data_IF_581320273916
#
_entry.id   IF_581320273916
#
_cell.length_a   1.000
_cell.length_b   1.000
_cell.length_c   1.000
_cell.angle_alpha   90.00
_cell.angle_beta   90.00
_cell.angle_gamma   90.00
#
_symmetry.space_group_name_H-M   'P 1'
#
loop_
_entity.id
_entity.type
_entity.pdbx_description
1 polymer ?
#
# COMPACT_ATOMS: atom_id res chain seq x y z
N UNK A 1 17.91 1.28 14.25
CA UNK A 1 17.16 0.71 15.27
C UNK A 1 16.42 1.22 16.69
N UNK A 2 17.89 1.76 16.84
CA UNK A 2 17.37 2.22 18.76
C UNK A 2 17.09 3.83 18.26
N UNK A 3 17.41 4.41 17.54
CA UNK A 3 16.52 5.73 17.44
C UNK A 3 15.68 5.83 16.90
N UNK A 4 14.70 4.85 15.87
CA UNK A 4 13.31 4.35 15.66
C UNK A 4 12.37 3.67 16.33
N UNK A 5 12.72 2.93 17.16
CA UNK A 5 11.97 2.83 18.37
C UNK A 5 11.63 3.97 19.30
N UNK A 6 12.47 5.06 20.13
CA UNK A 6 12.61 5.82 20.47
C UNK A 6 11.56 6.65 19.73
N UNK A 7 11.81 6.78 18.61
CA UNK A 7 10.73 7.50 17.84
C UNK A 7 8.99 7.47 18.24
N UNK A 8 9.36 5.92 17.49
CA UNK A 8 7.87 5.05 18.23
C UNK A 8 6.89 5.39 19.30
N UNK A 9 8.14 5.39 20.65
CA UNK A 9 7.76 5.37 21.87
C UNK A 9 7.05 6.71 22.12
N UNK A 10 7.25 7.72 21.38
CA UNK A 10 7.28 9.02 21.19
C UNK A 10 5.46 9.32 20.89
N UNK A 11 4.76 8.01 20.63
CA UNK A 11 3.40 7.98 20.04
C UNK A 11 3.03 7.06 20.48
N UNK A 12 1.05 6.92 20.67
CA UNK A 12 0.94 5.82 20.93
C UNK A 12 0.36 4.89 19.91
N UNK A 13 0.34 3.53 20.25
CA UNK A 13 0.28 2.23 18.88
C UNK A 13 -0.84 2.80 18.09
N UNK A 14 -1.77 3.49 18.88
CA UNK A 14 -3.06 3.54 17.08
C UNK A 14 -2.76 4.39 16.23
N UNK A 15 -1.46 5.59 16.83
CA UNK A 15 -0.85 6.64 15.82
C UNK A 15 0.58 6.34 15.03
N UNK A 16 0.91 5.18 15.32
CA UNK A 16 1.79 4.45 14.68
C UNK A 16 1.21 4.08 13.44
N UNK A 17 1.72 4.44 12.22
CA UNK A 17 1.17 3.47 11.18
C UNK A 17 1.89 2.94 10.04
N UNK A 18 1.77 2.11 9.34
CA UNK A 18 2.69 1.47 8.20
C UNK A 18 2.03 1.48 7.08
N UNK A 19 2.72 2.15 5.62
CA UNK A 19 2.09 1.81 4.57
C UNK A 19 3.32 0.79 3.86
N UNK A 20 2.95 -0.45 3.09
CA UNK A 20 3.58 -0.49 2.18
C UNK A 20 2.49 -1.09 0.55
N UNK A 21 3.02 -1.10 -1.21
CA UNK A 21 2.68 -1.77 -1.89
C UNK A 21 2.89 -3.15 -2.15
N UNK A 22 1.66 -3.99 -3.10
CA UNK A 22 1.85 -4.51 -3.73
C UNK A 22 1.29 -5.32 -4.98
N UNK A 23 2.40 -5.54 -5.63
CA UNK A 23 1.47 -5.87 -6.81
C UNK A 23 0.57 -7.57 -6.77
N UNK A 24 -0.37 -7.20 -7.36
CA UNK A 24 -1.70 -8.18 -7.61
C UNK A 24 -1.27 -8.63 -8.82
N UNK A 25 -1.26 -9.84 -9.29
CA UNK A 25 -1.75 -10.81 -10.87
C UNK A 25 -3.00 -11.14 -10.88
N UNK A 26 -4.16 -10.44 -10.91
CA UNK A 26 -5.13 -10.75 -10.74
C UNK A 26 -5.79 -11.66 -12.18
N UNK A 27 -4.99 -11.20 -13.06
CA UNK A 27 -5.25 -12.64 -14.50
C UNK A 27 -5.01 -14.07 -14.22
N UNK A 28 -3.39 -13.78 -13.23
CA UNK A 28 -3.15 -15.56 -13.17
C UNK A 28 -3.60 -16.44 -13.03
N UNK A 29 -3.77 -17.40 -13.85
CA UNK A 29 -4.67 -18.80 -13.31
C UNK A 29 -4.21 -19.59 -12.24
N UNK A 30 -5.02 -20.87 -11.74
CA UNK A 30 -4.76 -21.58 -10.12
C UNK A 30 -3.65 -22.35 -11.27
N UNK A 31 -1.80 -22.64 -10.16
CA UNK A 31 -0.89 -22.86 -10.36
C UNK A 31 -0.88 -24.54 -11.61
N UNK A 32 -1.26 -24.78 -12.30
CA UNK A 32 -0.67 -25.19 -13.75
C UNK A 32 -1.31 -25.18 -15.04
N UNK A 33 -1.02 -24.39 -16.09
CA UNK A 33 -1.19 -25.45 -17.58
C UNK A 33 0.16 -24.08 -18.09
N UNK A 34 1.72 -24.29 -17.88
CA UNK A 34 2.54 -23.36 -18.79
C UNK A 34 2.24 -23.92 -19.93
N UNK A 35 1.25 -23.19 -20.84
CA UNK A 35 1.71 -23.24 -22.60
C UNK A 35 1.55 -21.88 -22.96
N UNK A 36 2.82 -21.34 -23.07
CA UNK A 36 2.98 -20.84 -24.11
C UNK A 36 2.74 -19.37 -24.31
N UNK A 37 2.31 -18.82 -23.50
CA UNK A 37 1.92 -16.87 -23.45
C UNK A 37 3.32 -16.15 -22.78
N UNK A 38 3.85 -15.60 -23.12
CA UNK A 38 4.90 -14.64 -23.29
C UNK A 38 4.34 -13.05 -22.72
N UNK A 39 2.92 -12.94 -22.54
CA UNK A 39 2.47 -11.40 -22.23
C UNK A 39 2.80 -11.74 -20.49
N UNK A 40 3.41 -10.30 -20.47
CA UNK A 40 2.98 -10.22 -18.84
C UNK A 40 1.74 -9.68 -18.04
N UNK A 41 1.14 -10.56 -17.32
CA UNK A 41 0.27 -11.00 -16.64
C UNK A 41 -0.08 -9.31 -16.11
N UNK A 42 -1.12 -9.17 -16.86
CA UNK A 42 -1.96 -7.99 -16.16
C UNK A 42 -2.41 -7.32 -14.67
N UNK A 43 -1.26 -6.68 -13.62
CA UNK A 43 -0.82 -6.65 -12.84
C UNK A 43 -1.76 -5.06 -12.51
N UNK A 44 -2.13 -5.30 -11.31
CA UNK A 44 -2.78 -3.88 -10.43
C UNK A 44 -1.86 -3.74 -8.99
N UNK A 45 -1.68 -2.58 -8.90
CA UNK A 45 -0.63 -2.19 -7.96
C UNK A 45 -1.66 -1.63 -6.29
N UNK A 46 -1.48 -2.84 -5.30
CA UNK A 46 -2.27 -2.09 -4.11
C UNK A 46 -1.31 -1.46 -3.11
N UNK A 47 -1.60 -0.27 -2.33
CA UNK A 47 -0.94 0.03 -1.45
C UNK A 47 -1.75 -0.30 -0.20
N UNK A 48 -2.09 -0.92 0.90
CA UNK A 48 -2.15 -0.98 2.06
C UNK A 48 -1.73 -0.33 3.65
N UNK A 49 -2.56 0.20 4.40
CA UNK A 49 -2.07 0.95 5.13
C UNK A 49 -2.45 0.82 6.99
N UNK A 50 -1.87 0.54 7.89
CA UNK A 50 -2.86 0.45 8.87
C UNK A 50 -2.19 0.94 9.89
N UNK A 51 -2.54 1.06 10.92
CA UNK A 51 -2.05 1.23 12.39
C UNK A 51 -1.23 0.04 13.17
N UNK A 52 -0.80 0.38 14.14
CA UNK A 52 0.29 -0.72 14.88
C UNK A 52 -0.77 -1.73 15.72
N UNK A 53 -1.51 -0.92 16.30
CA UNK A 53 -2.20 -1.67 17.42
C UNK A 53 -3.74 -2.80 15.98
N UNK A 54 -3.51 -2.06 15.05
CA UNK A 54 -4.92 -2.86 13.78
C UNK A 54 -6.18 -2.56 14.25
N UNK A 55 -6.16 -1.40 15.18
CA UNK A 55 -7.44 -0.80 15.15
C UNK A 55 -8.27 0.08 14.17
N UNK A 56 -7.50 0.45 12.94
CA UNK A 56 -7.59 1.53 12.19
C UNK A 56 -6.74 0.81 10.64
N UNK A 57 -7.41 0.93 9.53
CA UNK A 57 -7.28 0.22 8.57
C UNK A 57 -7.25 1.08 7.07
N UNK A 58 -6.95 1.64 6.58
CA UNK A 58 -7.26 2.65 5.34
C UNK A 58 -7.75 1.92 4.63
N UNK A 59 -8.73 2.58 3.99
CA UNK A 59 -8.89 2.56 2.30
C UNK A 59 -7.53 2.00 1.73
N UNK A 60 -7.79 0.96 0.77
CA UNK A 60 -6.15 0.28 -0.22
C UNK A 60 -6.62 1.75 -1.35
N UNK A 61 -4.90 2.05 -1.61
CA UNK A 61 -4.89 2.90 -3.00
C UNK A 61 -4.60 1.64 -4.02
N UNK A 62 -5.11 1.74 -5.49
CA UNK A 62 -4.91 0.98 -6.41
C UNK A 62 -4.89 1.71 -7.64
N UNK A 63 -3.59 1.21 -7.60
CA UNK A 63 -2.95 1.51 -9.31
C UNK A 63 -3.20 0.54 -10.66
N UNK A 64 -3.97 0.87 -11.65
CA UNK A 64 -3.75 0.44 -12.71
C UNK A 64 -3.03 0.85 -13.63
N UNK A 65 -2.93 -0.29 -14.42
CA UNK A 65 -2.20 -0.03 -15.94
C UNK A 65 -2.90 0.86 -17.26
N UNK A 66 -3.92 1.28 -17.22
CA UNK A 66 -5.08 1.92 -17.78
C UNK A 66 -5.83 2.48 -17.00
N UNK A 67 -6.21 3.93 -17.73
CA UNK A 67 -6.70 5.22 -16.71
C UNK A 67 -8.12 4.56 -16.64
N UNK A 68 -9.12 3.30 -17.47
CA UNK A 68 -10.51 3.67 -17.34
C UNK A 68 -10.23 1.93 -17.33
N UNK A 69 -9.36 1.57 -16.15
CA UNK A 69 -9.44 0.01 -15.88
C UNK A 69 -10.29 -0.22 -15.18
N UNK A 70 -10.96 0.73 -13.68
CA UNK A 70 -11.42 0.30 -12.87
C UNK A 70 -13.20 1.10 -13.05
N UNK A 71 -13.18 1.43 -14.35
CA UNK A 71 -14.77 2.48 -14.93
C UNK A 71 -15.84 1.23 -14.78
N UNK A 72 -16.80 1.54 -14.61
CA UNK A 72 -17.97 0.75 -13.78
C UNK A 72 -17.49 0.07 -12.40
N UNK A 73 -16.54 0.28 -12.34
CA UNK A 73 -16.45 -0.39 -10.65
C UNK A 73 -16.66 0.28 -9.47
N UNK A 74 -17.73 -0.13 -8.75
CA UNK A 74 -18.17 0.86 -7.64
C UNK A 74 -17.49 0.53 -6.55
N UNK A 75 -16.06 1.06 -6.50
CA UNK A 75 -15.14 0.80 -5.38
C UNK A 75 -14.66 2.06 -5.34
N UNK A 76 -14.93 2.48 -3.96
CA UNK A 76 -15.04 3.80 -3.05
C UNK A 76 -13.02 3.88 -2.92
N UNK A 77 -12.13 3.77 -3.90
CA UNK A 77 -10.97 3.63 -3.14
C UNK A 77 -10.44 5.04 -4.28
N UNK A 78 -9.24 6.06 -3.37
CA UNK A 78 -8.39 6.27 -4.19
C UNK A 78 -7.22 5.73 -5.15
N UNK A 79 -7.70 5.90 -6.43
CA UNK A 79 -6.92 4.90 -7.71
C UNK A 79 -6.35 6.01 -8.30
N UNK A 80 -5.28 5.32 -8.65
CA UNK A 80 -4.57 6.11 -9.92
C UNK A 80 -3.97 5.31 -11.63
N UNK A 81 -3.57 5.82 -12.07
CA UNK A 81 -3.00 5.05 -13.88
C UNK A 81 -2.11 5.64 -14.22
N UNK A 82 -0.64 4.83 -14.08
CA UNK A 82 0.07 4.79 -15.41
C UNK A 82 0.25 3.58 -15.83
N UNK A 83 0.97 3.34 -17.14
CA UNK A 83 1.20 2.52 -17.75
C UNK A 83 2.00 1.03 -17.34
N UNK A 84 2.91 1.48 -16.13
CA UNK A 84 3.48 0.05 -15.42
C UNK A 84 2.43 -0.20 -14.19
N UNK A 85 1.86 0.82 -13.75
CA UNK A 85 0.83 0.57 -12.82
C UNK A 85 1.50 0.84 -11.41
N UNK A 86 2.89 1.38 -11.43
CA UNK A 86 3.52 1.71 -10.25
C UNK A 86 3.39 3.11 -9.44
N UNK A 87 3.67 3.04 -8.40
CA UNK A 87 3.35 3.99 -7.49
C UNK A 87 4.83 4.71 -8.27
N UNK A 88 4.21 6.74 -8.14
CA UNK A 88 5.13 7.40 -8.81
C UNK A 88 5.14 8.55 -7.85
N UNK A 89 6.27 9.38 -7.44
CA UNK A 89 6.50 10.47 -6.54
C UNK A 89 4.67 11.67 -6.37
N UNK A 90 4.52 11.14 -7.60
CA UNK A 90 2.80 12.54 -7.80
C UNK A 90 2.20 11.82 -6.73
N UNK A 91 1.85 10.58 -7.37
CA UNK A 91 0.90 9.63 -6.65
C UNK A 91 0.79 9.76 -5.15
N UNK A 92 2.06 9.04 -4.87
CA UNK A 92 2.33 9.23 -3.08
C UNK A 92 2.28 10.06 -2.39
N UNK A 93 2.85 11.77 -3.09
CA UNK A 93 2.64 13.08 -2.50
C UNK A 93 0.71 13.36 -2.79
N UNK A 94 0.00 12.89 -3.18
CA UNK A 94 -1.36 13.23 -3.88
C UNK A 94 -1.98 12.40 -2.08
N UNK A 95 -1.93 11.25 -2.08
CA UNK A 95 -2.02 10.61 -0.86
C UNK A 95 -1.97 10.11 0.20
N UNK A 96 -0.30 11.01 0.35
CA UNK A 96 -0.10 11.69 1.41
C UNK A 96 -0.88 12.79 2.23
N UNK A 97 -0.95 13.70 0.90
CA UNK A 97 -2.07 15.00 1.44
C UNK A 97 -3.42 14.76 1.87
N UNK A 98 -3.50 13.74 1.22
CA UNK A 98 -4.71 13.07 1.84
C UNK A 98 -5.19 12.69 3.03
N UNK A 99 -3.93 11.57 3.54
CA UNK A 99 -4.25 11.38 4.58
C UNK A 99 -3.40 12.29 5.82
N UNK A 100 -2.51 13.42 5.48
CA UNK A 100 -2.15 14.41 6.19
C UNK A 100 -3.52 14.56 6.87
N UNK A 101 -4.76 15.23 5.61
CA UNK A 101 -6.13 15.94 5.91
C UNK A 101 -6.52 14.78 6.58
N UNK A 102 -6.93 13.58 6.59
CA UNK A 102 -7.52 12.75 7.21
C UNK A 102 -6.86 12.59 8.65
N UNK A 103 -5.85 13.14 9.00
CA UNK A 103 -5.02 12.99 10.53
C UNK A 103 -5.64 14.42 11.09
N UNK A 104 -6.43 15.38 10.81
CA UNK A 104 -6.57 16.85 11.44
C UNK A 104 -6.46 16.78 12.86
N UNK A 105 -7.26 15.71 13.21
CA UNK A 105 -7.56 16.07 14.53
C UNK A 105 -6.33 15.42 15.77
N UNK A 106 -5.44 14.85 15.14
CA UNK A 106 -4.56 13.89 15.57
C UNK A 106 -2.70 13.94 15.18
N UNK A 107 -1.90 13.89 15.66
CA UNK A 107 -0.37 13.80 15.32
C UNK A 107 0.25 12.31 15.15
N UNK A 108 0.53 12.10 14.05
CA UNK A 108 0.73 10.33 13.18
C UNK A 108 1.78 10.62 13.09
N UNK A 109 2.70 9.16 12.96
CA UNK A 109 3.86 8.73 12.38
C UNK A 109 3.39 7.60 11.36
N UNK A 110 4.11 8.09 10.34
CA UNK A 110 3.82 7.48 9.11
C UNK A 110 5.31 6.11 8.77
N UNK A 111 5.31 5.10 9.14
CA UNK A 111 6.41 4.25 8.72
C UNK A 111 6.53 3.53 7.52
N UNK A 112 7.54 3.97 5.95
CA UNK A 112 7.04 4.08 5.09
C UNK A 112 8.69 3.47 4.60
N UNK A 113 8.78 2.16 3.18
CA UNK A 113 10.47 2.01 2.92
C UNK A 113 10.54 3.47 2.43
N UNK A 114 12.30 3.67 2.19
CA UNK A 114 12.78 3.93 1.12
C UNK A 114 13.02 4.23 -0.15
N UNK A 115 11.77 3.85 -0.57
CA UNK A 115 11.55 3.86 -2.27
C UNK A 115 12.12 4.99 -3.00
N UNK A 116 12.30 5.36 -4.07
CA UNK A 116 12.29 6.13 -4.97
C UNK A 116 10.93 7.24 -4.99
N UNK A 117 9.89 6.32 -5.52
CA UNK A 117 8.40 7.03 -5.49
C UNK A 117 7.97 7.87 -3.97
N UNK A 118 8.86 7.22 -3.05
CA UNK A 118 8.46 7.76 -1.84
C UNK A 118 9.22 9.26 -1.67
N UNK A 119 10.05 9.29 -2.16
CA UNK A 119 10.15 11.02 -2.47
C UNK A 119 11.09 11.31 -1.21
N UNK A 120 11.93 12.68 -1.07
CA UNK A 120 12.06 13.45 -0.19
C UNK A 120 10.50 15.05 0.64
N UNK A 121 10.12 14.52 1.47
CA UNK A 121 8.75 15.40 1.08
C UNK A 121 9.06 16.92 1.14
N UNK A 122 9.30 17.53 -0.13
CA UNK A 122 9.78 18.57 -0.32
C UNK A 122 8.30 19.88 0.09
N UNK A 123 6.97 19.06 0.78
CA UNK A 123 6.12 19.64 1.41
C UNK A 123 5.83 19.48 3.10
N UNK A 124 5.36 20.61 3.47
CA UNK A 124 5.52 20.88 5.26
C UNK A 124 4.15 20.40 5.01
N UNK A 125 4.27 18.80 6.32
CA UNK A 125 2.93 18.05 6.66
C UNK A 125 2.71 18.68 8.31
N UNK A 126 1.05 18.89 8.53
CA UNK A 126 0.77 19.79 9.70
C UNK A 126 0.44 18.61 10.98
N UNK A 127 0.02 17.21 10.09
CA UNK A 127 -0.46 16.20 10.95
C UNK A 127 0.31 14.76 10.84
N UNK A 128 0.78 14.31 10.04
CA UNK A 128 1.92 13.60 9.87
C UNK A 128 3.48 14.01 9.83
N UNK A 129 3.88 13.05 10.72
CA UNK A 129 5.15 12.69 10.25
C UNK A 129 5.31 11.38 9.05
N UNK A 130 6.17 11.70 8.30
CA UNK A 130 6.97 10.44 7.42
C UNK A 130 8.25 10.12 8.14
N UNK A 131 8.82 8.89 8.08
CA UNK A 131 10.01 8.16 8.52
C UNK A 131 9.91 7.18 7.88
N UNK A 132 11.05 7.44 6.51
CA UNK A 132 11.59 6.41 5.78
C UNK A 132 12.59 5.62 6.51
N UNK A 133 11.96 4.32 6.21
CA UNK A 133 12.61 3.34 6.84
C UNK A 133 14.19 2.47 6.05
N UNK A 134 15.13 2.36 7.03
CA UNK A 134 16.58 1.91 6.31
C UNK A 134 16.36 0.90 5.14
N UNK A 135 16.88 0.73 3.67
CA UNK A 135 17.23 -0.52 3.43
C UNK A 135 17.52 -1.68 4.32
N UNK A 136 16.61 -3.08 4.04
CA UNK A 136 16.86 -3.93 4.54
C UNK A 136 16.38 -4.20 5.92
N UNK A 137 15.22 -3.49 6.03
CA UNK A 137 14.61 -3.08 7.29
C UNK A 137 13.56 -4.80 7.78
N UNK A 138 14.02 -4.88 9.31
CA UNK A 138 13.60 -6.53 9.51
C UNK A 138 11.81 -6.54 9.20
N UNK A 139 11.59 -7.80 9.01
CA UNK A 139 9.78 -7.67 8.70
C UNK A 139 9.12 -6.90 9.76
N UNK A 140 9.68 -7.02 11.24
CA UNK A 140 8.76 -6.64 12.24
C UNK A 140 8.51 -5.15 12.44
N UNK A 141 9.73 -4.43 11.78
CA UNK A 141 9.35 -3.17 11.37
C UNK A 141 8.68 -2.85 10.33
N UNK A 142 8.30 -3.51 9.35
CA UNK A 142 7.87 -3.16 8.25
C UNK A 142 6.38 -4.18 8.32
N UNK A 143 5.44 -3.75 9.32
CA UNK A 143 4.48 -4.90 9.67
C UNK A 143 3.62 -5.59 8.24
N UNK A 144 3.53 -4.47 7.28
CA UNK A 144 2.40 -5.14 5.84
C UNK A 144 3.38 -5.93 5.22
N UNK A 145 4.62 -5.89 5.53
CA UNK A 145 5.64 -7.03 4.99
C UNK A 145 5.69 -8.29 5.54
N UNK A 146 5.59 -8.09 6.94
CA UNK A 146 5.45 -9.02 8.07
C UNK A 146 4.00 -10.16 8.47
N UNK A 147 3.30 -10.35 7.13
CA UNK A 147 1.69 -11.26 6.65
C UNK A 147 0.74 -10.42 6.31
N UNK A 148 0.80 -9.47 6.60
CA UNK A 148 -0.59 -8.49 6.54
C UNK A 148 -1.00 -8.74 4.41
N UNK A 149 0.42 -7.89 3.75
CA UNK A 149 -0.14 -8.16 2.16
C UNK A 149 0.01 -9.28 1.86
N UNK A 150 0.63 -10.76 2.61
CA UNK A 150 0.69 -12.03 2.38
C UNK A 150 -1.33 -12.86 2.37
N UNK A 151 -1.44 -12.11 3.49
CA UNK A 151 -2.79 -12.55 3.73
C UNK A 151 -3.79 -11.89 2.95
N UNK A 152 -3.60 -10.80 2.33
CA UNK A 152 -4.59 -10.33 1.62
C UNK A 152 -4.44 -10.58 0.15
N UNK A 153 -3.24 -10.91 0.17
CA UNK A 153 -3.34 -11.70 -1.42
C UNK A 153 -4.00 -12.53 -1.22
N UNK A 154 -3.35 -13.75 -0.47
CA UNK A 154 -3.70 -15.23 -0.35
C UNK A 154 -5.50 -15.02 -0.35
N UNK A 155 -6.55 -14.18 0.28
CA UNK A 155 -7.86 -13.95 0.73
C UNK A 155 -8.49 -13.45 -0.93
N UNK A 156 -7.59 -11.97 -1.70
CA UNK A 156 -8.16 -11.68 -3.01
C UNK A 156 -8.19 -12.49 -3.46
N UNK A 157 -7.08 -13.79 -4.03
CA UNK A 157 -7.22 -14.72 -4.76
C UNK A 157 -8.78 -16.03 -4.71
N UNK A 158 -8.37 -15.81 -2.92
CA UNK A 158 -9.78 -17.32 -2.85
C UNK A 158 -10.95 -16.14 -3.26
N UNK A 159 -11.40 -14.92 -2.92
CA UNK A 159 -12.48 -14.43 -3.50
C UNK A 159 -13.07 -14.26 -5.21
N UNK A 160 -11.65 -14.42 -5.93
CA UNK A 160 -11.84 -14.35 -7.38
C UNK A 160 -11.82 -15.88 -7.63
N UNK A 161 -11.67 -16.78 -7.29
CA UNK A 161 -11.68 -18.27 -7.94
C UNK A 161 -13.16 -18.46 -7.34
N UNK A 162 -13.83 -18.32 -6.46
CA UNK A 162 -15.23 -18.16 -5.69
C UNK A 162 -15.92 -17.63 -6.92
N UNK A 163 -15.51 -15.97 -7.25
CA UNK A 163 -16.70 -15.94 -8.54
C UNK A 163 -16.44 -16.32 -10.02
N UNK A 164 -15.60 -16.78 -9.75
CA UNK A 164 -15.34 -17.81 -11.15
C UNK A 164 -16.18 -18.81 -11.51
N UNK A 165 -16.41 -19.91 -10.49
CA UNK A 165 -17.05 -20.69 -9.99
C UNK A 165 -18.82 -20.71 -10.44
N UNK A 166 -18.79 -19.14 -9.49
CA UNK A 166 -20.30 -18.94 -9.55
C UNK A 166 -20.77 -18.45 -10.81
#
# INVERSE_FOLDING_TARGET
LKNLRRLIDDYNPRDVFNLDETGLFYQMPPRKLQGGKTKRPKHLTVGLCCNMDGSEKLEPVVIHSEQNGLDGTQIPVRHYANAQAWMTGDNFTDWLQAFNALMKDRHVLLLVDNAPCHGTTEFELSNVRVYFLPPNTPSHLQPMRAGIIQQFKIHVKALGVQRILD
#
